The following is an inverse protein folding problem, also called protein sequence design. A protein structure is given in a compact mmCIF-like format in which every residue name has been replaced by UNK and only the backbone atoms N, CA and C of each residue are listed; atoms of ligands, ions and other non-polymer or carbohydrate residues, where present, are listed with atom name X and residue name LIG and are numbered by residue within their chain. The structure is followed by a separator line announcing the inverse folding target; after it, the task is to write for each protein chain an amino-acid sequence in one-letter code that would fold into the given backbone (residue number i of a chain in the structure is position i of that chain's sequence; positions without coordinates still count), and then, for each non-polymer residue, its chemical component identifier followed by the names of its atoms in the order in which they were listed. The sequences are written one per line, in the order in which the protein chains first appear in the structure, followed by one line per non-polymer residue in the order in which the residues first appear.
data_IF_842347893715
#
_entry.id   IF_842347893715
#
_cell.length_a   1.000
_cell.length_b   1.000
_cell.length_c   1.000
_cell.angle_alpha   90.00
_cell.angle_beta   90.00
_cell.angle_gamma   90.00
#
_symmetry.space_group_name_H-M   'P 1'
#
loop_
_entity.id
_entity.type
_entity.pdbx_description
1 polymer ?
#
# COMPACT_ATOMS: atom_id res chain seq x y z
N UNK A 1 -36.33 1.89 96.43
CA UNK A 1 -36.76 0.16 95.55
C UNK A 1 -37.15 0.54 94.53
N UNK A 2 -37.02 0.50 93.37
CA UNK A 2 -37.67 0.90 92.44
C UNK A 2 -37.38 0.84 90.82
N UNK A 3 -37.60 -0.83 90.65
CA UNK A 3 -37.12 -1.13 89.21
C UNK A 3 -37.41 -0.77 87.78
N UNK A 4 -36.98 -0.01 86.99
CA UNK A 4 -37.78 0.76 85.82
C UNK A 4 -37.11 -0.01 85.03
N UNK A 5 -38.07 -0.93 83.75
CA UNK A 5 -37.81 -1.49 82.80
C UNK A 5 -37.01 -1.35 81.17
N UNK A 6 -36.41 -1.66 81.04
CA UNK A 6 -35.56 -1.28 79.90
C UNK A 6 -36.39 -1.40 78.83
N UNK A 7 -36.75 -0.41 78.07
CA UNK A 7 -37.55 -0.02 76.85
C UNK A 7 -36.60 -0.26 75.39
N UNK A 8 -36.67 -1.30 75.01
CA UNK A 8 -35.98 -1.41 73.18
C UNK A 8 -36.83 -0.87 72.20
N UNK A 9 -36.39 0.48 72.02
CA UNK A 9 -36.89 1.62 70.59
C UNK A 9 -36.36 0.46 69.30
N UNK A 10 -37.19 -0.61 68.61
CA UNK A 10 -37.26 -0.45 67.36
C UNK A 10 -37.35 0.69 66.85
N UNK A 11 -36.10 1.00 66.01
CA UNK A 11 -35.86 1.76 64.71
C UNK A 11 -35.26 1.54 63.93
N UNK A 12 -35.32 1.82 62.63
CA UNK A 12 -34.45 1.97 61.72
C UNK A 12 -33.20 1.11 60.89
N UNK A 13 -34.55 0.04 60.25
CA UNK A 13 -33.24 -0.55 59.46
C UNK A 13 -34.18 -0.36 57.86
N UNK A 14 -34.25 0.91 57.80
CA UNK A 14 -34.73 1.56 55.84
C UNK A 14 -33.83 2.04 55.51
N UNK A 15 -32.41 2.44 55.35
CA UNK A 15 -32.16 3.71 54.71
C UNK A 15 -30.87 2.96 54.12
N UNK A 16 -30.67 1.65 54.07
CA UNK A 16 -29.52 1.54 53.10
C UNK A 16 -29.72 0.87 51.84
N UNK A 17 -30.97 1.06 51.60
CA UNK A 17 -30.77 0.40 50.02
C UNK A 17 -31.08 0.86 48.96
N UNK A 18 -30.94 2.37 48.92
CA UNK A 18 -30.94 3.52 48.02
C UNK A 18 -29.75 4.01 47.34
N UNK A 19 -28.72 3.34 47.54
CA UNK A 19 -27.48 4.07 47.24
C UNK A 19 -26.59 3.42 46.23
N UNK A 20 -26.67 2.30 45.74
CA UNK A 20 -26.29 1.21 45.00
C UNK A 20 -27.12 1.63 43.42
N UNK A 21 -28.29 1.98 43.47
CA UNK A 21 -28.68 2.24 42.18
C UNK A 21 -28.50 2.88 40.85
N UNK A 22 -27.34 4.24 41.50
CA UNK A 22 -27.33 5.23 40.64
C UNK A 22 -25.61 5.33 39.86
N UNK A 23 -24.75 4.16 39.96
CA UNK A 23 -23.88 3.61 39.16
C UNK A 23 -23.29 3.07 37.95
N UNK A 24 -24.54 2.67 37.61
CA UNK A 24 -24.54 2.14 36.05
C UNK A 24 -25.19 2.78 35.14
N UNK A 25 -24.52 3.38 34.26
CA UNK A 25 -24.78 3.79 32.67
C UNK A 25 -24.25 4.96 32.18
N UNK A 26 -22.69 5.37 32.58
CA UNK A 26 -21.95 6.33 31.44
C UNK A 26 -21.10 4.47 30.65
N UNK A 27 -22.05 4.47 30.03
CA UNK A 27 -21.68 3.79 28.39
C UNK A 27 -21.38 4.69 27.73
N UNK A 28 -20.19 5.85 28.01
CA UNK A 28 -19.95 6.33 26.45
C UNK A 28 -19.89 5.59 25.20
N UNK A 29 -21.05 5.35 24.26
CA UNK A 29 -21.14 4.85 23.40
C UNK A 29 -20.16 6.27 22.66
N UNK A 30 -19.12 5.87 22.29
CA UNK A 30 -17.96 6.49 21.18
C UNK A 30 -18.58 6.41 19.80
N UNK A 31 -19.89 7.37 19.59
CA UNK A 31 -20.57 6.83 18.39
C UNK A 31 -18.56 6.95 17.02
N UNK A 32 -18.92 6.31 16.56
CA UNK A 32 -17.64 6.12 15.55
C UNK A 32 -18.70 7.06 14.19
N UNK A 33 -18.24 8.45 14.05
CA UNK A 33 -18.60 9.28 13.12
C UNK A 33 -17.80 8.40 11.90
N UNK A 34 -19.51 7.90 11.29
CA UNK A 34 -19.07 7.13 10.17
C UNK A 34 -18.95 8.20 9.19
N UNK A 35 -17.69 8.56 8.60
CA UNK A 35 -17.82 9.57 7.54
C UNK A 35 -18.41 9.24 6.61
N UNK A 36 -19.18 9.95 5.78
CA UNK A 36 -19.81 10.15 4.41
C UNK A 36 -19.10 10.74 3.61
N UNK A 37 -18.49 9.80 2.34
CA UNK A 37 -17.67 10.40 1.33
C UNK A 37 -18.40 11.08 0.65
N UNK A 38 -18.32 12.91 0.53
CA UNK A 38 -18.76 13.81 -0.28
C UNK A 38 -17.81 14.24 -1.42
N UNK A 39 -16.98 13.88 -1.40
CA UNK A 39 -15.56 13.75 -2.86
C UNK A 39 -14.62 12.91 -2.51
N UNK A 40 -14.25 12.72 -3.96
CA UNK A 40 -12.84 12.01 -3.58
C UNK A 40 -11.56 12.36 -4.45
N UNK A 41 -10.14 12.88 -4.10
CA UNK A 41 -9.42 13.75 -4.90
C UNK A 41 -8.66 12.49 -5.54
N UNK A 42 -7.55 12.74 -6.18
CA UNK A 42 -6.20 11.65 -6.67
C UNK A 42 -5.29 13.09 -6.78
N UNK A 43 -4.34 12.76 -5.88
CA UNK A 43 -3.14 13.51 -6.22
C UNK A 43 -2.18 12.73 -6.47
N UNK A 44 -1.25 13.31 -7.11
CA UNK A 44 0.50 12.57 -7.54
C UNK A 44 0.31 11.81 -8.91
N UNK A 45 -0.75 12.26 -9.73
CA UNK A 45 -0.70 11.73 -10.92
C UNK A 45 0.35 12.02 -11.97
N UNK A 46 0.58 11.76 -12.62
CA UNK A 46 1.55 12.13 -13.80
C UNK A 46 0.90 11.84 -14.75
N UNK A 47 1.02 9.89 -15.51
CA UNK A 47 0.70 9.69 -16.76
C UNK A 47 -0.22 8.41 -16.83
N UNK A 48 -1.05 8.83 -15.26
CA UNK A 48 -2.12 7.73 -15.17
C UNK A 48 -3.14 8.61 -15.45
N UNK A 49 -4.27 7.91 -15.99
CA UNK A 49 -6.05 9.05 -15.81
C UNK A 49 -5.99 8.55 -14.59
N UNK A 50 -6.77 9.73 -14.15
CA UNK A 50 -7.62 9.66 -12.82
C UNK A 50 -8.68 8.61 -12.76
N UNK A 51 -9.61 8.29 -14.43
CA UNK A 51 -10.59 7.63 -14.55
C UNK A 51 -9.90 6.37 -14.10
N UNK A 52 -8.99 5.84 -14.36
CA UNK A 52 -8.12 4.15 -13.83
C UNK A 52 -8.57 4.33 -12.76
N UNK A 53 -7.83 5.28 -11.43
CA UNK A 53 -8.17 4.63 -10.10
C UNK A 53 -9.48 5.32 -9.59
N UNK A 54 -10.24 5.97 -10.43
CA UNK A 54 -11.72 5.88 -9.82
C UNK A 54 -12.63 4.40 -10.04
N UNK A 55 -12.21 3.96 -11.37
CA UNK A 55 -12.32 2.18 -11.63
C UNK A 55 -11.94 1.36 -11.11
N UNK A 56 -11.22 1.62 -10.15
CA UNK A 56 -10.59 0.46 -9.55
C UNK A 56 -10.83 0.29 -8.00
N UNK A 57 -11.04 1.29 -7.51
CA UNK A 57 -10.83 1.18 -5.97
C UNK A 57 -12.87 1.13 -5.37
N UNK A 58 -13.23 0.23 -4.80
CA UNK A 58 -14.47 0.25 -4.28
C UNK A 58 -14.95 1.18 -3.36
N UNK A 59 -14.84 2.56 -3.59
CA UNK A 59 -15.46 3.28 -3.17
C UNK A 59 -16.01 4.66 -3.77
N UNK A 60 -17.18 5.35 -3.37
CA UNK A 60 -17.77 5.73 -4.08
C UNK A 60 -18.21 7.56 -3.57
N UNK A 61 -18.34 7.53 -3.82
CA UNK A 61 -19.15 10.15 -3.15
C UNK A 61 -20.43 9.03 -3.02
N UNK A 62 -20.74 9.26 -1.92
CA UNK A 62 -22.18 9.42 -1.21
C UNK A 62 -21.75 7.84 -0.17
N UNK A 63 -20.55 6.70 -0.39
CA UNK A 63 -20.66 6.02 0.31
C UNK A 63 -20.03 6.30 2.12
N UNK A 64 -20.35 5.14 2.75
CA UNK A 64 -19.69 5.84 4.01
C UNK A 64 -18.43 4.96 4.23
N UNK A 65 -17.41 5.82 4.74
CA UNK A 65 -16.16 5.33 4.63
C UNK A 65 -15.74 4.43 5.81
N UNK A 66 -15.10 3.59 5.97
CA UNK A 66 -14.40 2.70 6.83
C UNK A 66 -13.07 2.18 6.74
N UNK A 67 -11.93 1.81 7.73
CA UNK A 67 -10.63 1.69 7.59
C UNK A 67 -10.54 0.32 6.46
N UNK A 68 -11.67 -0.69 6.68
CA UNK A 68 -11.69 -1.49 5.76
C UNK A 68 -11.46 -1.22 4.47
N UNK A 69 -12.68 -0.24 3.85
CA UNK A 69 -12.49 0.09 2.27
C UNK A 69 -11.40 0.43 2.25
N UNK A 70 -11.06 1.21 2.57
CA UNK A 70 -9.71 2.66 2.45
C UNK A 70 -8.85 1.25 2.36
N UNK A 71 -8.04 0.95 3.35
CA UNK A 71 -7.29 -0.82 3.09
C UNK A 71 -8.06 -1.65 1.24
N UNK A 72 -9.10 -2.00 1.27
CA UNK A 72 -8.99 -2.18 -0.05
C UNK A 72 -9.20 -1.41 -1.15
N UNK A 73 -9.40 0.06 -1.23
CA UNK A 73 -9.05 0.65 -1.88
C UNK A 73 -7.65 0.67 -2.25
N UNK A 74 -6.85 1.16 -1.06
CA UNK A 74 -4.94 0.80 -1.12
C UNK A 74 -4.76 -0.29 -2.07
N UNK A 75 -5.46 -1.69 -1.29
CA UNK A 75 -4.95 -2.56 -2.17
C UNK A 75 -4.99 -3.22 -3.62
N UNK A 76 -6.35 -2.31 -3.97
CA UNK A 76 -7.06 -2.48 -5.60
C UNK A 76 -5.76 -1.67 -5.99
N UNK A 77 -5.52 -0.41 -5.68
CA UNK A 77 -4.54 0.88 -6.29
C UNK A 77 -2.99 -0.12 -6.72
N UNK A 78 -2.84 -0.73 -5.19
CA UNK A 78 -1.15 -1.76 -5.56
C UNK A 78 -1.61 -2.60 -6.78
N UNK A 79 -2.44 -3.80 -6.39
CA UNK A 79 -2.82 -4.54 -7.44
C UNK A 79 -2.56 -4.05 -9.24
N UNK A 80 -2.72 -3.01 -9.66
CA UNK A 80 -2.77 -2.40 -10.92
C UNK A 80 -0.87 -2.53 -11.63
N UNK A 81 -0.16 -2.31 -10.21
CA UNK A 81 1.03 -2.34 -10.97
C UNK A 81 1.66 -1.27 -10.72
N UNK A 82 1.08 -0.03 -11.21
CA UNK A 82 1.40 1.24 -11.67
C UNK A 82 1.78 1.99 -10.45
N UNK A 83 1.68 1.72 -9.17
CA UNK A 83 2.16 3.19 -8.24
C UNK A 83 3.16 2.37 -7.37
N UNK A 84 4.44 2.87 -7.12
CA UNK A 84 5.21 2.57 -6.12
C UNK A 84 4.45 3.04 -4.20
N UNK A 85 3.82 4.26 -4.12
CA UNK A 85 2.97 4.44 -2.78
C UNK A 85 1.95 4.96 -3.12
N UNK A 86 1.10 4.77 -2.16
CA UNK A 86 -0.62 4.58 -2.23
C UNK A 86 -0.85 5.14 -0.59
N UNK A 87 -1.39 6.37 -0.60
CA UNK A 87 -2.01 6.88 0.97
C UNK A 87 -3.18 7.28 0.38
N UNK A 88 -3.88 7.10 1.70
CA UNK A 88 -5.40 7.74 1.88
C UNK A 88 -5.44 8.26 3.16
N UNK A 89 -5.98 10.04 2.83
CA UNK A 89 -5.82 10.72 3.93
C UNK A 89 -7.34 11.53 3.74
N UNK A 90 -7.89 11.50 5.04
CA UNK A 90 -9.15 11.89 5.47
C UNK A 90 -9.09 13.29 5.74
N UNK A 91 -9.99 14.33 5.11
CA UNK A 91 -9.66 15.82 5.13
C UNK A 91 -11.43 16.61 5.05
N UNK A 92 -11.90 16.15 6.65
CA UNK A 92 -13.45 16.55 6.74
C UNK A 92 -14.31 15.20 6.04
N UNK A 93 -15.18 15.63 5.10
CA UNK A 93 -15.71 14.68 4.10
C UNK A 93 -15.23 14.43 2.75
N UNK A 94 -13.83 14.91 2.28
CA UNK A 94 -13.28 14.37 1.25
C UNK A 94 -12.38 13.12 1.57
N UNK A 95 -12.29 12.34 0.62
CA UNK A 95 -11.13 11.55 0.23
C UNK A 95 -10.03 12.12 0.05
N UNK A 96 -9.14 12.08 -0.01
CA UNK A 96 -7.86 12.43 -0.53
C UNK A 96 -6.81 11.41 -1.03
N UNK A 97 -6.68 10.95 -1.99
CA UNK A 97 -5.71 9.78 -2.80
C UNK A 97 -4.87 10.29 -2.77
N UNK A 98 -3.42 9.77 -2.27
CA UNK A 98 -2.63 9.98 -2.71
C UNK A 98 -1.29 9.35 -3.35
N UNK A 99 -1.01 9.36 -4.32
CA UNK A 99 -0.36 8.14 -5.03
C UNK A 99 0.91 8.76 -5.30
N UNK A 100 1.90 7.78 -5.78
CA UNK A 100 2.89 8.00 -6.38
C UNK A 100 2.86 7.17 -7.58
N UNK A 101 3.43 7.71 -9.25
CA UNK A 101 3.31 6.22 -9.93
C UNK A 101 4.98 6.00 -9.79
N UNK A 102 4.87 4.56 -10.08
CA UNK A 102 6.41 3.86 -10.76
C UNK A 102 6.75 4.64 -12.17
N UNK A 103 8.01 4.73 -11.95
CA UNK A 103 8.85 5.40 -13.25
C UNK A 103 8.20 4.10 -14.41
N UNK A 104 8.75 4.59 -15.68
CA UNK A 104 8.54 3.82 -16.46
C UNK A 104 10.02 4.10 -17.31
N UNK A 105 10.21 2.43 -17.72
CA UNK A 105 11.51 2.44 -18.61
C UNK A 105 11.44 2.81 -20.20
N UNK A 106 12.35 3.81 -20.03
CA UNK A 106 12.72 4.18 -21.19
C UNK A 106 13.44 3.73 -22.28
N UNK A 107 14.96 2.91 -22.01
CA UNK A 107 15.24 2.65 -22.62
C UNK A 107 16.00 1.32 -21.86
N UNK A 108 16.18 -0.18 -22.61
CA UNK A 108 17.27 -1.37 -21.98
C UNK A 108 18.60 -1.30 -22.96
N UNK A 109 19.88 -1.47 -22.57
CA UNK A 109 21.12 -1.45 -22.89
C UNK A 109 21.37 -2.62 -22.50
N UNK A 110 22.36 -3.05 -23.33
CA UNK A 110 23.33 -3.94 -22.74
C UNK A 110 24.94 -3.92 -23.75
N UNK A 111 25.79 -3.80 -22.48
CA UNK A 111 27.06 -3.44 -22.47
C UNK A 111 28.29 -4.56 -22.83
N UNK A 112 28.90 -5.12 -23.44
CA UNK A 112 29.81 -6.32 -23.18
C UNK A 112 29.32 -7.54 -23.28
N UNK A 113 28.08 -8.03 -23.95
CA UNK A 113 27.18 -9.08 -24.76
C UNK A 113 28.18 -9.45 -26.07
N UNK A 114 28.83 -10.48 -25.65
CA UNK A 114 29.82 -11.23 -26.91
C UNK A 114 28.97 -12.45 -27.52
N UNK A 115 28.82 -12.92 -26.64
CA UNK A 115 27.76 -14.49 -26.39
C UNK A 115 26.83 -14.65 -26.77
N UNK A 116 25.72 -13.25 -26.69
CA UNK A 116 24.37 -13.20 -27.11
C UNK A 116 24.14 -11.70 -27.92
N UNK A 117 23.09 -11.84 -28.78
CA UNK A 117 23.21 -10.81 -29.42
C UNK A 117 22.03 -10.34 -28.64
N UNK A 118 21.78 -8.57 -28.66
CA UNK A 118 21.14 -7.90 -27.74
C UNK A 118 19.34 -8.29 -27.55
N UNK A 119 19.18 -8.45 -29.00
CA UNK A 119 17.60 -8.86 -29.22
C UNK A 119 17.28 -9.93 -28.41
N UNK A 120 17.44 -11.68 -28.09
CA UNK A 120 18.04 -12.39 -27.69
C UNK A 120 17.40 -12.04 -25.97
N UNK A 121 18.45 -11.51 -25.84
CA UNK A 121 18.41 -10.23 -24.43
C UNK A 121 17.29 -9.85 -23.98
N UNK A 122 17.01 -8.69 -24.69
CA UNK A 122 15.98 -8.09 -24.72
C UNK A 122 14.39 -8.88 -24.73
N UNK A 123 14.30 -10.24 -25.63
CA UNK A 123 13.22 -11.14 -25.54
C UNK A 123 13.18 -11.74 -24.11
N UNK A 124 14.06 -12.39 -23.98
CA UNK A 124 14.44 -12.98 -22.76
C UNK A 124 14.29 -12.38 -20.88
N UNK A 125 14.34 -10.38 -21.23
CA UNK A 125 13.86 -9.82 -20.20
C UNK A 125 12.30 -9.16 -20.01
N UNK A 126 12.32 -9.18 -21.21
CA UNK A 126 10.73 -8.75 -22.09
C UNK A 126 9.86 -10.02 -21.48
N UNK A 127 10.03 -11.42 -21.38
CA UNK A 127 9.55 -12.33 -20.85
C UNK A 127 9.23 -12.45 -19.45
N UNK A 128 9.74 -11.55 -18.87
CA UNK A 128 9.57 -11.19 -16.92
C UNK A 128 8.88 -10.30 -17.06
N UNK A 129 8.89 -9.42 -17.68
CA UNK A 129 7.89 -8.18 -17.52
C UNK A 129 9.08 -6.77 -18.08
N UNK A 130 9.97 -7.49 -18.02
CA UNK A 130 11.16 -5.82 -18.14
C UNK A 130 11.40 -5.58 -19.74
N UNK A 131 10.63 -4.35 -19.94
CA UNK A 131 10.67 -3.97 -21.62
C UNK A 131 10.34 -2.47 -21.49
N UNK A 132 10.67 -1.77 -22.77
CA UNK A 132 10.55 -0.60 -22.60
C UNK A 132 9.04 0.04 -22.66
N UNK A 133 8.36 1.05 -21.98
CA UNK A 133 7.62 1.69 -21.48
C UNK A 133 6.73 0.60 -20.32
N UNK A 134 6.87 -0.11 -20.10
CA UNK A 134 6.66 -0.71 -18.88
C UNK A 134 7.04 -0.36 -17.31
N UNK A 135 5.90 -0.26 -16.68
CA UNK A 135 6.22 0.06 -14.88
C UNK A 135 7.86 -0.53 -14.77
N UNK A 136 7.80 0.59 -13.85
CA UNK A 136 9.76 -0.38 -13.07
C UNK A 136 9.87 -0.62 -11.55
N UNK A 137 10.00 -1.74 -11.12
CA UNK A 137 10.62 -1.13 -9.83
C UNK A 137 11.94 -2.04 -9.53
N UNK A 138 12.58 -2.05 -8.08
CA UNK A 138 13.67 -2.78 -7.63
C UNK A 138 13.21 -4.42 -8.03
N UNK A 139 12.90 -4.62 -7.69
CA UNK A 139 12.52 -6.50 -7.75
C UNK A 139 12.30 -6.82 -9.28
N UNK A 140 12.26 -6.02 -10.07
CA UNK A 140 12.16 -6.47 -11.64
C UNK A 140 13.44 -6.28 -12.14
N UNK A 141 14.71 -5.51 -11.95
CA UNK A 141 16.03 -5.06 -11.74
C UNK A 141 16.51 -6.55 -11.00
N UNK A 142 16.50 -6.59 -10.38
CA UNK A 142 17.05 -8.10 -9.37
C UNK A 142 16.89 -9.33 -10.26
N UNK A 143 15.33 -9.15 -10.82
CA UNK A 143 14.99 -10.82 -11.11
C UNK A 143 15.47 -10.36 -12.94
N UNK A 144 15.64 -9.63 -13.39
CA UNK A 144 16.58 -9.24 -14.58
C UNK A 144 17.86 -9.75 -14.58
N UNK A 145 18.53 -9.87 -13.55
CA UNK A 145 20.14 -9.58 -13.30
C UNK A 145 20.25 -11.12 -13.10
N UNK A 146 19.18 -11.92 -12.90
CA UNK A 146 19.09 -13.31 -12.34
C UNK A 146 19.02 -14.05 -13.74
N UNK A 147 18.24 -13.62 -14.03
CA UNK A 147 17.95 -14.29 -15.89
C UNK A 147 18.56 -14.47 -16.68
N UNK A 148 19.71 -13.19 -16.86
CA UNK A 148 20.76 -12.65 -17.61
C UNK A 148 21.58 -13.48 -17.04
N UNK A 149 22.30 -14.18 -15.58
CA UNK A 149 23.21 -14.78 -15.66
C UNK A 149 22.76 -16.18 -16.11
N UNK A 150 21.22 -16.52 -15.51
CA UNK A 150 20.85 -17.71 -16.14
C UNK A 150 21.26 -17.91 -17.50
N UNK A 151 21.48 -17.10 -18.02
CA UNK A 151 20.98 -17.56 -19.80
C UNK A 151 23.14 -17.53 -19.82
N UNK A 152 23.59 -16.99 -18.85
CA UNK A 152 25.03 -17.31 -19.34
C UNK A 152 25.60 -18.35 -18.33
N UNK A 153 25.11 -19.11 -17.64
CA UNK A 153 25.28 -20.55 -17.03
C UNK A 153 24.78 -21.44 -18.20
N UNK A 154 23.75 -21.28 -18.59
CA UNK A 154 22.91 -22.17 -19.41
C UNK A 154 24.03 -22.61 -21.09
N UNK A 155 25.34 -21.87 -20.98
CA UNK A 155 26.27 -21.45 -21.92
C UNK A 155 27.12 -21.87 -21.71
N UNK A 156 27.53 -22.09 -20.52
CA UNK A 156 29.04 -22.66 -19.40
C UNK A 156 29.90 -21.75 -19.06
N UNK A 157 28.80 -20.58 -19.08
CA UNK A 157 30.33 -19.04 -18.94
C UNK A 157 29.82 -18.48 -17.74
N UNK A 158 30.03 -19.55 -16.36
CA UNK A 158 30.34 -19.78 -15.16
C UNK A 158 30.62 -18.64 -14.47
N UNK A 159 31.84 -17.80 -15.29
CA UNK A 159 32.49 -16.79 -14.58
C UNK A 159 31.53 -15.25 -14.73
N UNK A 160 30.37 -15.34 -15.53
CA UNK A 160 29.46 -14.26 -16.08
C UNK A 160 29.14 -13.09 -15.19
N UNK A 161 29.80 -12.15 -14.88
CA UNK A 161 29.01 -10.95 -13.88
C UNK A 161 28.62 -9.75 -14.52
N UNK A 162 27.10 -9.69 -14.13
CA UNK A 162 25.93 -8.67 -14.66
C UNK A 162 26.07 -7.61 -13.56
N UNK A 163 26.45 -6.60 -14.26
CA UNK A 163 26.26 -5.37 -13.35
C UNK A 163 25.03 -4.24 -13.97
N UNK A 164 24.14 -4.16 -12.95
CA UNK A 164 23.41 -3.54 -13.65
C UNK A 164 22.82 -1.82 -12.87
N UNK A 165 22.79 -0.96 -14.06
CA UNK A 165 22.76 0.41 -13.55
C UNK A 165 21.56 0.83 -13.97
N UNK A 166 21.11 1.60 -13.24
CA UNK A 166 19.43 2.40 -12.84
C UNK A 166 19.67 4.00 -13.27
N UNK A 167 19.28 4.55 -14.11
CA UNK A 167 19.92 5.98 -14.26
C UNK A 167 18.04 6.84 -14.39
N UNK A 168 17.77 7.55 -13.33
CA UNK A 168 16.81 8.46 -14.08
C UNK A 168 17.05 8.96 -15.54
N UNK A 169 15.40 9.35 -15.85
CA UNK A 169 15.17 10.11 -17.06
C UNK A 169 14.10 10.81 -17.16
N UNK A 170 14.23 11.68 -18.43
CA UNK A 170 12.86 12.86 -17.93
C UNK A 170 11.86 12.14 -17.40
N UNK A 171 10.64 12.74 -17.44
CA UNK A 171 9.13 11.97 -17.32
C UNK A 171 8.64 11.10 -16.49
N UNK A 172 9.62 10.90 -15.56
CA UNK A 172 9.55 9.90 -14.55
C UNK A 172 9.65 8.31 -15.06
N UNK A 173 10.86 8.52 -15.63
CA UNK A 173 11.51 7.31 -16.31
C UNK A 173 12.82 6.83 -16.12
N UNK A 174 13.27 5.86 -16.35
CA UNK A 174 14.24 5.05 -15.61
C UNK A 174 15.44 4.32 -17.34
N UNK A 175 16.42 5.08 -17.18
CA UNK A 175 17.39 4.23 -18.11
C UNK A 175 17.80 2.83 -17.95
N UNK A 176 17.72 1.70 -17.62
CA UNK A 176 18.27 0.38 -17.20
C UNK A 176 19.95 -0.09 -18.70
N UNK A 177 20.75 0.26 -18.21
CA UNK A 177 21.77 -0.42 -18.60
C UNK A 177 22.37 -2.13 -17.99
N UNK A 178 22.72 -2.89 -18.31
CA UNK A 178 23.37 -3.99 -18.68
C UNK A 178 24.61 -4.61 -18.67
N UNK A 179 25.80 -4.03 -17.75
CA UNK A 179 26.99 -4.27 -18.45
C UNK A 179 26.90 -5.99 -17.91
N UNK A 180 27.91 -6.28 -19.10
CA UNK A 180 27.94 -8.04 -18.54
C UNK A 180 29.71 -7.95 -18.60
N UNK A 181 30.44 -8.68 -17.78
CA UNK A 181 31.72 -8.77 -17.71
C UNK A 181 31.79 -10.86 -18.11
N UNK A 182 31.71 -11.31 -19.08
CA UNK A 182 32.01 -12.71 -19.68
C UNK A 182 33.04 -13.47 -19.29
N UNK A 183 33.84 -13.03 -18.33
CA UNK A 183 34.26 -14.62 -17.76
C UNK A 183 35.43 -15.04 -18.21
#
# INVERSE_FOLDING_TARGET
MTKQPFQFTRATLSQAAAVVAGSLLALNAFAVDVLNVRDIRVEGLQRVEPGTVFASIPLRVGDDYTEEKGASAIRSLYALGLFKDVRIEVSGDVLVLIVEERPNIAAVEFIGTKEFDKDTLKKALKDIGLAEGRPFDKALADRAEQELKRQYVNRSLYGAEIITTITPAERNRVNLSFTVVEG
#
